data_IF_186062830911
#
_entry.id   IF_186062830911
#
_cell.length_a   1.000
_cell.length_b   1.000
_cell.length_c   1.000
_cell.angle_alpha   90.00
_cell.angle_beta   90.00
_cell.angle_gamma   90.00
#
_symmetry.space_group_name_H-M   'P 1'
#
loop_
_entity.id
_entity.type
_entity.pdbx_description
1 polymer ?
#
# COMPACT_ATOMS: atom_id res chain seq x y z
N UNK A 1 4.49 -5.48 10.45
CA UNK A 1 4.67 -4.86 11.76
C UNK A 1 4.94 -3.35 11.10
N UNK A 2 3.90 -2.31 11.52
CA UNK A 2 3.89 -1.14 11.19
C UNK A 2 5.10 -0.54 11.96
N UNK A 3 5.57 -1.13 12.78
CA UNK A 3 6.56 0.19 14.10
C UNK A 3 8.09 0.21 13.31
N UNK A 4 7.94 -0.79 11.74
CA UNK A 4 9.33 -0.66 11.38
C UNK A 4 9.86 0.91 11.16
N UNK A 5 10.74 1.49 11.21
CA UNK A 5 11.37 3.14 10.77
C UNK A 5 11.21 3.21 9.30
N UNK A 6 10.86 4.14 8.81
CA UNK A 6 10.78 4.30 7.40
C UNK A 6 9.80 4.09 6.81
N UNK A 7 8.62 3.85 8.12
CA UNK A 7 7.59 3.48 6.77
C UNK A 7 6.79 4.78 6.86
N UNK A 8 7.17 5.17 5.66
CA UNK A 8 6.51 6.87 5.39
C UNK A 8 5.32 6.48 3.79
N UNK A 9 4.46 6.96 4.48
CA UNK A 9 3.58 6.61 2.87
C UNK A 9 2.25 7.78 3.04
N UNK A 10 2.62 8.88 2.23
CA UNK A 10 1.44 9.79 2.18
C UNK A 10 0.24 9.41 1.95
N UNK A 11 0.06 7.94 1.14
CA UNK A 11 -1.26 7.82 0.48
C UNK A 11 -2.02 6.78 1.66
N UNK A 12 -1.19 6.61 2.45
CA UNK A 12 -2.31 5.65 3.49
C UNK A 12 -3.12 6.77 4.53
N UNK A 13 -4.60 7.00 4.14
CA UNK A 13 -5.35 7.62 5.15
C UNK A 13 -6.02 7.00 6.43
N UNK A 14 -6.12 6.05 6.68
CA UNK A 14 -6.74 4.82 7.53
C UNK A 14 -5.53 4.14 7.81
N UNK A 15 -5.59 4.07 9.52
CA UNK A 15 -4.80 2.89 10.76
C UNK A 15 -6.03 2.60 11.22
N UNK A 16 -5.98 1.24 11.63
CA UNK A 16 -7.01 0.01 12.23
C UNK A 16 -6.37 -0.74 13.15
N UNK A 17 -5.75 -0.08 14.57
CA UNK A 17 -5.47 -1.31 15.16
C UNK A 17 -6.08 -1.91 16.06
N UNK A 18 -6.05 -3.10 15.73
CA UNK A 18 -7.20 -4.44 16.40
C UNK A 18 -7.02 -4.57 17.18
N UNK A 19 -7.58 -5.39 18.35
CA UNK A 19 -7.14 -5.96 20.15
C UNK A 19 -6.58 -4.42 20.53
N UNK A 20 -6.89 -3.40 20.46
CA UNK A 20 -5.75 -2.51 21.09
C UNK A 20 -5.92 -1.99 22.16
N UNK A 21 -6.71 -2.86 23.57
CA UNK A 21 -7.05 -2.96 24.75
C UNK A 21 -6.24 -4.26 25.11
N UNK A 22 -5.25 -4.95 24.13
CA UNK A 22 -4.23 -6.39 24.81
C UNK A 22 -3.41 -5.33 24.77
N UNK A 23 -3.04 -4.57 26.91
CA UNK A 23 -1.60 -4.52 27.14
C UNK A 23 -0.97 -5.12 27.04
N UNK A 24 0.41 -4.99 26.45
CA UNK A 24 1.92 -5.32 26.04
C UNK A 24 2.59 -4.34 25.56
N UNK A 25 3.67 -5.19 24.70
CA UNK A 25 4.63 -4.47 24.12
C UNK A 25 3.93 -3.26 22.98
N UNK A 26 2.96 -3.95 22.11
CA UNK A 26 2.45 -3.39 21.11
C UNK A 26 1.53 -2.85 21.00
N UNK A 27 1.11 -2.54 22.58
CA UNK A 27 -0.03 -1.55 22.77
C UNK A 27 0.65 -0.82 24.17
N UNK A 28 1.61 -0.52 24.25
CA UNK A 28 1.93 0.27 25.01
C UNK A 28 1.73 1.76 24.49
N UNK A 29 1.56 2.63 25.12
CA UNK A 29 1.34 4.03 24.92
C UNK A 29 2.37 4.50 23.52
N UNK A 30 3.53 4.22 23.38
CA UNK A 30 4.81 4.08 22.97
C UNK A 30 4.20 4.09 21.75
N UNK A 31 3.76 2.78 21.41
CA UNK A 31 3.60 1.62 20.58
C UNK A 31 2.30 2.06 19.69
N UNK A 32 1.17 2.72 20.13
CA UNK A 32 0.26 3.32 19.99
C UNK A 32 0.29 4.54 19.08
N UNK A 33 1.23 5.67 19.70
CA UNK A 33 1.94 6.62 19.45
C UNK A 33 2.15 6.50 17.97
N UNK A 34 3.22 5.52 17.85
CA UNK A 34 3.72 5.55 16.58
C UNK A 34 3.00 4.72 15.75
N UNK A 35 2.32 4.02 15.88
CA UNK A 35 0.84 3.40 14.66
C UNK A 35 0.01 4.71 14.53
N UNK A 36 -0.60 5.41 15.24
CA UNK A 36 -1.46 6.32 14.98
C UNK A 36 -0.54 7.47 13.63
N UNK A 37 0.68 7.83 14.43
CA UNK A 37 2.08 8.44 13.48
C UNK A 37 1.94 7.81 12.12
N UNK A 38 1.66 7.27 11.76
CA UNK A 38 1.41 6.44 10.23
C UNK A 38 0.32 7.09 9.63
N UNK A 39 -0.75 7.25 9.83
CA UNK A 39 -1.62 8.29 9.63
C UNK A 39 -1.92 9.71 9.42
N UNK A 40 -0.73 10.35 9.62
CA UNK A 40 -0.52 11.45 10.20
C UNK A 40 -0.27 12.34 9.10
N UNK A 41 1.06 11.51 7.71
CA UNK A 41 1.05 11.84 6.19
C UNK A 41 -0.14 12.82 5.49
N UNK A 42 -1.44 11.87 5.79
CA UNK A 42 -2.32 12.57 5.40
C UNK A 42 -3.80 13.38 5.47
N UNK A 43 -4.35 14.19 4.71
CA UNK A 43 -5.09 15.50 5.16
C UNK A 43 -6.14 14.62 5.72
N UNK A 44 -6.67 13.00 5.44
CA UNK A 44 -7.63 12.50 5.87
C UNK A 44 -7.18 11.40 7.04
N UNK A 45 -6.35 11.44 7.16
CA UNK A 45 -5.71 10.56 7.93
C UNK A 45 -6.79 10.01 9.58
N UNK A 46 -7.08 8.78 9.17
CA UNK A 46 -7.98 8.28 10.35
C UNK A 46 -6.92 7.41 10.93
N UNK A 47 -7.58 7.42 12.19
CA UNK A 47 -6.86 5.93 13.01
C UNK A 47 -8.36 5.39 13.95
N UNK A 48 -8.99 3.92 13.49
CA UNK A 48 -9.45 3.33 14.14
C UNK A 48 -9.17 2.24 15.51
N UNK A 49 -9.27 2.54 16.72
CA UNK A 49 -9.20 1.53 17.28
C UNK A 49 -10.02 0.45 17.80
N UNK A 50 -10.09 -1.08 17.55
CA UNK A 50 -11.00 -1.85 18.13
C UNK A 50 -10.23 -2.52 19.53
N UNK A 51 -11.38 -2.18 20.54
CA UNK A 51 -11.33 -2.37 21.75
C UNK A 51 -12.46 -3.14 22.39
N UNK A 52 -12.46 -3.35 23.86
CA UNK A 52 -13.71 -3.52 24.67
C UNK A 52 -13.82 -2.49 25.42
N UNK A 53 -12.34 -1.98 26.32
CA UNK A 53 -12.13 -0.78 27.24
C UNK A 53 -11.03 0.11 27.09
N UNK A 54 -10.95 1.25 26.86
CA UNK A 54 -10.12 1.89 26.87
C UNK A 54 -9.30 2.04 28.10
N UNK A 55 -8.14 1.19 27.45
CA UNK A 55 -6.49 1.24 28.59
C UNK A 55 -6.04 2.64 29.17
N UNK A 56 -5.33 2.70 30.32
CA UNK A 56 -4.34 3.83 30.25
C UNK A 56 -3.73 4.44 29.14
N UNK A 57 -2.97 2.93 28.80
CA UNK A 57 -1.83 3.20 27.86
C UNK A 57 -2.99 3.83 26.26
N UNK A 58 -4.00 3.73 25.59
CA UNK A 58 -4.59 3.75 25.12
C UNK A 58 -5.13 5.80 25.51
N UNK A 59 -5.69 5.95 26.80
CA UNK A 59 -5.75 7.00 26.71
C UNK A 59 -5.00 7.95 26.87
N UNK A 60 -3.95 7.90 26.90
CA UNK A 60 -2.95 8.81 27.20
C UNK A 60 -2.09 8.81 25.65
N UNK A 61 -2.28 8.08 24.91
CA UNK A 61 -2.03 8.48 23.13
C UNK A 61 -3.11 8.81 22.65
N UNK A 62 -4.35 8.59 22.89
CA UNK A 62 -5.26 9.77 22.86
C UNK A 62 -4.79 11.18 22.78
N UNK A 63 -4.91 11.10 24.24
CA UNK A 63 -4.70 12.65 24.57
C UNK A 63 -3.57 13.91 24.32
N UNK A 64 -2.59 12.71 23.85
CA UNK A 64 -1.30 13.06 23.47
C UNK A 64 -1.42 13.86 21.73
N UNK A 65 -2.52 12.63 20.88
CA UNK A 65 -2.75 13.09 19.86
C UNK A 65 -3.70 14.07 19.46
N UNK A 66 -4.82 14.51 20.74
CA UNK A 66 -5.49 15.49 20.31
C UNK A 66 -4.90 17.07 20.80
N UNK A 67 -4.27 16.57 21.84
CA UNK A 67 -3.32 17.86 22.14
C UNK A 67 -2.47 18.79 21.42
N UNK A 68 -1.48 17.55 20.53
CA UNK A 68 -0.89 17.61 19.16
C UNK A 68 -1.61 18.67 18.46
N UNK A 69 -3.29 17.66 17.88
CA UNK A 69 -3.78 18.37 16.73
C UNK A 69 -4.32 19.73 17.14
N UNK A 70 -4.85 19.98 18.43
CA UNK A 70 -5.31 21.39 18.90
C UNK A 70 -4.32 22.65 18.53
N UNK A 71 -2.75 22.18 19.27
CA UNK A 71 -1.84 22.47 18.47
C UNK A 71 -1.60 23.14 17.18
N UNK A 72 -1.54 22.00 16.46
CA UNK A 72 -1.30 22.43 15.12
C UNK A 72 -2.64 23.26 14.54
N UNK A 73 -4.06 22.98 14.52
CA UNK A 73 -5.14 23.53 14.40
C UNK A 73 -4.61 25.05 14.28
N UNK A 74 -4.67 25.43 15.87
CA UNK A 74 -4.41 26.93 16.00
C UNK A 74 -3.47 27.30 15.41
N UNK A 75 -2.17 26.31 15.19
CA UNK A 75 -1.17 27.28 14.72
C UNK A 75 -1.56 27.57 13.34
N UNK A 76 -1.97 26.52 12.12
CA UNK A 76 -2.70 26.50 10.72
C UNK A 76 -3.33 28.13 11.32
N UNK A 77 -4.80 28.25 11.62
CA UNK A 77 -5.34 29.06 11.68
C UNK A 77 -4.97 30.47 11.70
N UNK A 78 -3.71 30.98 12.68
CA UNK A 78 -3.08 31.80 12.92
C UNK A 78 -2.02 32.28 12.09
N UNK A 79 -1.78 31.87 11.00
CA UNK A 79 -0.88 31.31 9.60
C UNK A 79 -1.57 31.10 8.56
N UNK A 80 -3.03 30.80 8.33
CA UNK A 80 -3.41 30.99 7.11
C UNK A 80 -3.21 29.73 6.33
N UNK A 81 -2.27 29.01 7.06
CA UNK A 81 -1.84 27.35 6.66
C UNK A 81 -3.22 26.42 6.35
N UNK A 82 -3.48 25.98 4.73
CA UNK A 82 -4.73 25.28 4.57
C UNK A 82 -3.73 23.82 4.51
N UNK A 83 -4.00 22.33 5.27
CA UNK A 83 -3.29 21.26 5.53
C UNK A 83 -3.50 20.87 3.90
N UNK A 84 -2.45 20.29 3.27
CA UNK A 84 -2.64 19.69 2.38
C UNK A 84 -1.48 17.86 2.70
N UNK A 85 -1.72 16.84 1.71
CA UNK A 85 -0.99 15.80 1.62
C UNK A 85 0.17 15.55 0.84
N UNK A 86 1.62 15.69 1.49
CA UNK A 86 2.80 15.51 -0.01
C UNK A 86 2.32 14.80 -0.70
N UNK A 87 2.49 14.90 -2.08
CA UNK A 87 2.82 14.25 -3.28
C UNK A 87 4.29 14.10 -2.94
N UNK A 88 4.56 12.37 -2.97
CA UNK A 88 6.03 12.40 -2.99
C UNK A 88 5.88 11.63 -4.49
N UNK A 89 6.86 12.25 -5.48
CA UNK A 89 7.20 11.63 -6.74
C UNK A 89 7.22 9.84 -6.56
N UNK A 90 6.98 9.21 -7.54
CA UNK A 90 6.94 7.80 -7.30
C UNK A 90 8.67 8.02 -8.09
N UNK A 91 9.55 7.17 -7.55
CA UNK A 91 10.79 7.41 -8.00
C UNK A 91 10.58 6.95 -9.79
N UNK A 92 10.94 7.57 -10.81
CA UNK A 92 10.90 7.82 -11.93
C UNK A 92 12.73 6.90 -12.36
N UNK A 93 12.18 6.09 -12.46
CA UNK A 93 13.02 5.31 -13.85
C UNK A 93 11.71 4.38 -14.73
N UNK A 94 10.34 4.52 -14.64
CA UNK A 94 9.46 3.87 -15.35
C UNK A 94 8.71 5.02 -16.40
N UNK A 95 8.87 5.93 -15.69
CA UNK A 95 7.70 6.52 -17.01
C UNK A 95 8.11 6.82 -18.20
N UNK A 96 8.93 6.59 -18.65
CA UNK A 96 9.89 6.67 -20.17
C UNK A 96 9.83 5.69 -20.71
N UNK A 97 8.98 4.52 -20.52
CA UNK A 97 8.65 3.29 -21.38
C UNK A 97 7.10 3.15 -21.49
N UNK A 98 6.29 4.16 -21.27
CA UNK A 98 4.92 3.89 -21.39
C UNK A 98 4.44 5.46 -22.84
N UNK A 99 5.26 6.32 -22.74
CA UNK A 99 5.56 6.77 -24.29
C UNK A 99 5.44 5.96 -25.68
N UNK A 100 6.31 4.89 -25.67
CA UNK A 100 6.76 4.30 -26.69
C UNK A 100 5.40 3.40 -27.10
N UNK A 101 4.41 3.63 -26.81
CA UNK A 101 3.03 2.03 -26.61
C UNK A 101 2.24 2.85 -28.14
N UNK A 102 3.02 3.07 -28.86
CA UNK A 102 2.24 3.04 -30.34
C UNK A 102 2.28 2.19 -31.30
N UNK A 103 3.40 0.99 -30.89
CA UNK A 103 3.64 0.22 -31.93
C UNK A 103 3.26 -1.49 -31.23
N UNK A 104 1.76 -1.30 -32.51
CA UNK A 104 1.25 -3.20 -32.16
C UNK A 104 2.43 -4.34 -32.54
N UNK A 105 2.18 -4.72 -31.93
CA UNK A 105 2.88 -5.91 -31.09
C UNK A 105 1.82 -7.07 -31.94
N UNK A 106 1.87 -8.01 -32.65
CA UNK A 106 0.87 -8.87 -33.31
C UNK A 106 0.82 -9.75 -32.00
N UNK A 107 -0.60 -9.86 -32.14
CA UNK A 107 -1.01 -11.32 -30.92
C UNK A 107 -0.61 -12.57 -31.34
N UNK A 108 0.54 -13.09 -30.41
CA UNK A 108 0.86 -14.49 -30.65
C UNK A 108 -0.44 -15.16 -29.83
N UNK A 109 -1.25 -15.91 -31.09
CA UNK A 109 -2.58 -16.78 -30.45
C UNK A 109 -1.33 -17.49 -29.56
N UNK A 110 -1.34 -17.66 -28.13
CA UNK A 110 -1.03 -19.39 -27.41
C UNK A 110 -2.69 -19.60 -26.81
N UNK A 111 -2.47 -21.17 -26.67
CA UNK A 111 -3.92 -21.92 -26.89
C UNK A 111 -4.53 -21.50 -25.15
N UNK A 112 -5.45 -21.97 -25.42
CA UNK A 112 -6.63 -21.65 -24.06
C UNK A 112 -6.24 -23.20 -23.73
N UNK A 113 -5.39 -23.48 -22.56
CA UNK A 113 -5.20 -24.08 -21.48
C UNK A 113 -6.55 -24.14 -20.56
N UNK A 114 -7.46 -24.83 -20.42
CA UNK A 114 -9.04 -25.31 -19.68
C UNK A 114 -8.79 -25.99 -18.68
N UNK A 115 -7.65 -25.56 -17.55
CA UNK A 115 -7.92 -25.94 -16.23
C UNK A 115 -8.44 -25.12 -15.43
N UNK A 116 -9.04 -25.61 -14.42
CA UNK A 116 -9.51 -24.82 -13.18
C UNK A 116 -8.30 -24.72 -12.25
N UNK A 117 -7.64 -23.67 -12.45
CA UNK A 117 -6.78 -22.94 -11.52
C UNK A 117 -7.38 -22.88 -10.18
N UNK A 118 -6.16 -24.56 -9.68
CA UNK A 118 -6.74 -24.18 -7.96
C UNK A 118 -5.40 -23.03 -7.59
N UNK A 119 -6.24 -22.07 -6.44
CA UNK A 119 -5.66 -21.12 -5.67
C UNK A 119 -4.41 -21.11 -5.32
N UNK A 120 -4.05 -22.76 -4.69
CA UNK A 120 -2.79 -22.85 -4.14
C UNK A 120 -1.54 -22.93 -5.20
N UNK A 121 -2.02 -23.39 -6.31
CA UNK A 121 -1.35 -23.46 -7.54
C UNK A 121 -0.68 -22.60 -8.21
N UNK A 122 -1.99 -21.99 -8.43
CA UNK A 122 -1.36 -20.02 -8.99
C UNK A 122 -0.47 -19.68 -7.69
N UNK A 123 -1.00 -19.28 -6.96
CA UNK A 123 -0.29 -18.97 -5.63
C UNK A 123 1.51 -19.06 -5.90
N UNK A 124 1.46 -20.20 -5.95
CA UNK A 124 3.04 -20.57 -6.30
C UNK A 124 3.95 -20.29 -7.36
N UNK A 125 2.90 -20.48 -8.47
CA UNK A 125 3.44 -19.67 -10.10
C UNK A 125 3.22 -18.29 -10.16
N UNK A 126 2.57 -17.54 -9.62
CA UNK A 126 2.93 -16.18 -9.07
C UNK A 126 3.71 -15.97 -8.41
N UNK A 127 4.46 -16.20 -7.89
CA UNK A 127 5.31 -16.33 -6.42
C UNK A 127 6.50 -16.81 -7.30
N UNK A 128 6.94 -17.73 -8.12
CA UNK A 128 8.14 -17.77 -9.12
C UNK A 128 8.09 -16.93 -10.07
N UNK A 129 7.18 -16.39 -10.67
CA UNK A 129 7.09 -15.28 -11.72
C UNK A 129 7.76 -14.18 -11.02
N UNK A 130 7.29 -13.40 -9.74
CA UNK A 130 7.93 -12.38 -9.37
C UNK A 130 9.09 -12.27 -8.32
N UNK A 131 9.64 -13.46 -8.50
CA UNK A 131 10.90 -14.00 -8.15
C UNK A 131 11.90 -13.43 -9.78
N UNK A 132 11.52 -14.24 -10.30
CA UNK A 132 11.96 -14.04 -12.15
C UNK A 132 12.30 -12.63 -11.77
N UNK A 133 11.04 -12.04 -12.49
CA UNK A 133 10.77 -10.67 -12.22
C UNK A 133 11.72 -9.53 -11.94
N UNK A 134 11.98 -10.03 -10.41
CA UNK A 134 13.13 -8.98 -9.85
C UNK A 134 14.34 -9.57 -10.01
N UNK A 135 14.66 -10.67 -10.62
CA UNK A 135 16.22 -11.31 -10.65
C UNK A 135 16.40 -10.56 -11.80
N UNK A 136 15.20 -10.42 -13.27
CA UNK A 136 15.25 -10.09 -14.34
C UNK A 136 15.90 -8.19 -14.00
N UNK A 137 14.75 -7.81 -13.41
CA UNK A 137 15.22 -5.88 -12.45
C UNK A 137 16.13 -5.97 -11.94
N UNK A 138 16.85 -7.21 -11.39
CA UNK A 138 18.91 -6.93 -10.41
C UNK A 138 19.68 -6.56 -11.74
N UNK A 139 19.34 -7.30 -12.99
CA UNK A 139 20.24 -7.89 -14.11
C UNK A 139 20.23 -6.49 -14.77
N UNK A 140 19.08 -5.23 -14.84
CA UNK A 140 18.45 -4.44 -15.68
C UNK A 140 17.81 -4.63 -16.90
N UNK A 141 17.56 -6.45 -17.13
CA UNK A 141 16.63 -6.76 -18.22
C UNK A 141 15.35 -6.26 -18.11
N UNK A 142 15.14 -4.85 -18.04
CA UNK A 142 13.65 -4.28 -17.84
C UNK A 142 12.72 -4.67 -19.02
N UNK A 143 12.82 -5.06 -20.50
CA UNK A 143 12.04 -5.44 -21.09
C UNK A 143 11.17 -7.40 -20.73
N UNK A 144 11.94 -8.13 -20.55
CA UNK A 144 11.95 -8.93 -19.83
C UNK A 144 10.91 -8.53 -18.43
N UNK A 145 11.87 -8.15 -17.49
CA UNK A 145 11.10 -7.89 -16.13
C UNK A 145 9.39 -7.41 -16.67
N UNK A 146 8.97 -6.24 -17.36
CA UNK A 146 8.17 -5.53 -17.84
C UNK A 146 7.06 -6.83 -18.51
N UNK A 147 7.22 -8.16 -19.17
CA UNK A 147 6.64 -9.08 -19.71
C UNK A 147 6.09 -10.10 -18.38
N UNK A 148 7.37 -10.11 -17.54
CA UNK A 148 6.82 -11.43 -16.37
C UNK A 148 5.79 -10.18 -15.44
N UNK A 149 6.06 -9.12 -15.68
CA UNK A 149 4.77 -8.27 -14.78
C UNK A 149 3.15 -8.66 -15.22
N UNK A 150 3.63 -8.47 -15.98
CA UNK A 150 2.02 -8.63 -17.38
C UNK A 150 1.61 -9.89 -17.55
N UNK A 151 2.45 -10.99 -17.84
CA UNK A 151 1.75 -12.40 -17.10
C UNK A 151 1.67 -12.24 -15.67
N UNK A 152 2.05 -11.60 -14.66
CA UNK A 152 1.86 -11.95 -13.58
C UNK A 152 -0.06 -11.37 -13.04
N UNK A 153 -0.07 -10.10 -13.34
CA UNK A 153 -1.40 -9.75 -13.61
C UNK A 153 -2.02 -10.54 -14.45
N UNK A 154 -2.11 -10.57 -15.69
CA UNK A 154 -3.40 -11.61 -16.37
C UNK A 154 -3.47 -12.79 -15.57
N UNK A 155 -2.41 -13.47 -14.49
CA UNK A 155 -2.98 -14.85 -13.96
C UNK A 155 -3.53 -14.40 -12.91
N UNK A 156 -3.63 -13.68 -12.15
CA UNK A 156 -4.10 -12.55 -10.58
C UNK A 156 -5.64 -12.25 -10.91
N UNK A 157 -5.42 -11.57 -12.22
CA UNK A 157 -6.93 -11.05 -13.08
C UNK A 157 -7.91 -12.63 -13.25
N UNK A 158 -7.30 -13.51 -14.02
CA UNK A 158 -7.92 -14.59 -14.24
C UNK A 158 -8.31 -15.44 -13.30
N UNK A 159 -7.33 -15.39 -11.60
CA UNK A 159 -7.55 -16.29 -10.47
C UNK A 159 -8.71 -15.52 -9.79
N UNK A 160 -9.12 -14.18 -10.00
CA UNK A 160 -9.72 -13.01 -9.21
C UNK A 160 -11.28 -13.18 -9.98
N UNK A 161 -11.50 -13.74 -10.84
CA UNK A 161 -12.36 -13.61 -11.89
C UNK A 161 -13.15 -12.87 -12.34
N UNK A 162 -11.85 -11.23 -12.42
CA UNK A 162 -12.28 -10.15 -12.61
C UNK A 162 -12.50 -9.72 -14.48
N UNK A 163 -13.02 -10.48 -15.07
CA UNK A 163 -13.23 -10.09 -17.04
C UNK A 163 -13.22 -8.35 -16.53
N UNK A 164 -12.15 -7.98 -17.38
CA UNK A 164 -12.06 -6.66 -17.89
C UNK A 164 -13.57 -6.18 -19.21
N UNK A 165 -14.24 -5.22 -18.18
CA UNK A 165 -15.24 -4.93 -18.82
C UNK A 165 -13.87 -3.66 -19.85
N UNK A 166 -14.46 -4.05 -20.92
CA UNK A 166 -13.64 -3.14 -22.24
C UNK A 166 -14.50 -1.54 -22.21
N UNK A 167 -13.49 -0.86 -21.85
CA UNK A 167 -14.19 0.76 -21.65
C UNK A 167 -14.14 1.12 -23.81
N UNK A 168 -15.67 1.11 -24.05
CA UNK A 168 -15.58 2.13 -25.19
C UNK A 168 -15.30 3.54 -25.38
#
# INVERSE_FOLDING_TARGET
NLLREGLDLPEVSLVAILDADKEGYLRSERSLIQTIGRAARNVHGTVLMYADAVTASMRRAIDETDRRRTVQQEYNERHGITPQTIQKAIAEPLAFVCEADYLTVPLVAETPDETPLDPAALAKAVAALRREMREAAKQLEFERAAELRDRILRLETRGLGVERAEAD
#
